data_IF_480265814670
#
_entry.id   IF_480265814670
#
_cell.length_a   1.000
_cell.length_b   1.000
_cell.length_c   1.000
_cell.angle_alpha   90.00
_cell.angle_beta   90.00
_cell.angle_gamma   90.00
#
_symmetry.space_group_name_H-M   'P 1'
#
loop_
_entity.id
_entity.type
_entity.pdbx_description
1 polymer ?
#
# COMPACT_ATOMS: atom_id res chain seq x y z
N UNK A 1 25.67 8.38 -3.97
CA UNK A 1 24.75 9.25 -3.00
C UNK A 1 23.82 7.63 -2.19
N UNK A 2 24.09 6.77 -1.42
CA UNK A 2 23.06 5.75 -1.02
C UNK A 2 22.04 6.46 0.19
N UNK A 3 21.10 6.59 -0.87
CA UNK A 3 19.77 7.14 0.04
C UNK A 3 19.14 6.00 0.27
N UNK A 4 19.55 5.83 2.18
CA UNK A 4 18.84 4.62 2.58
C UNK A 4 17.73 4.47 3.10
N UNK A 5 16.97 5.57 2.90
CA UNK A 5 15.48 5.35 2.80
C UNK A 5 14.41 4.82 2.17
N UNK A 6 13.75 3.76 1.78
CA UNK A 6 13.01 3.15 0.83
C UNK A 6 11.37 3.92 1.58
N UNK A 7 10.54 3.80 0.61
CA UNK A 7 9.38 4.31 0.86
C UNK A 7 8.04 3.54 0.39
N UNK A 8 6.69 2.91 0.40
CA UNK A 8 6.05 2.31 -0.21
C UNK A 8 4.56 3.51 0.17
N UNK A 9 4.15 3.67 -1.19
CA UNK A 9 3.10 4.18 -1.21
C UNK A 9 1.86 3.15 -1.44
N UNK A 10 1.07 3.12 -0.93
CA UNK A 10 -0.49 2.05 -1.28
C UNK A 10 -1.65 2.83 -1.75
N UNK A 11 -2.03 2.94 -2.91
CA UNK A 11 -3.00 4.13 -3.39
C UNK A 11 -4.27 2.67 -4.06
N UNK A 12 -5.35 3.21 -3.45
CA UNK A 12 -6.81 2.31 -3.88
C UNK A 12 -7.22 2.87 -4.43
N UNK A 13 -7.95 2.48 -6.06
CA UNK A 13 -8.36 3.21 -6.81
C UNK A 13 -9.57 2.14 -7.27
N UNK A 14 -10.71 2.93 -6.59
CA UNK A 14 -12.11 2.64 -7.28
C UNK A 14 -13.21 3.14 -7.67
N UNK A 15 -14.42 2.88 -8.20
CA UNK A 15 -15.23 3.34 -8.91
C UNK A 15 -16.62 3.10 -7.89
N UNK A 16 -16.84 4.93 -7.42
CA UNK A 16 -18.25 5.13 -6.41
C UNK A 16 -19.38 4.43 -6.96
N UNK A 17 -20.37 5.16 -6.60
CA UNK A 17 -21.60 5.26 -6.61
C UNK A 17 -22.16 5.85 -7.84
N UNK A 18 -21.98 7.13 -8.15
CA UNK A 18 -22.04 8.05 -8.84
C UNK A 18 -21.04 8.12 -10.32
N UNK A 19 -20.57 6.83 -10.47
CA UNK A 19 -19.70 5.93 -11.77
C UNK A 19 -18.41 6.93 -11.95
N UNK A 20 -17.50 7.34 -10.98
CA UNK A 20 -16.65 8.70 -10.32
C UNK A 20 -15.29 8.40 -10.43
N UNK A 21 -14.41 7.84 -10.60
CA UNK A 21 -12.75 7.17 -10.42
C UNK A 21 -12.39 7.98 -9.81
N UNK A 22 -12.45 6.90 -8.11
CA UNK A 22 -11.92 7.49 -6.58
C UNK A 22 -10.24 6.63 -6.53
N UNK A 23 -9.25 8.16 -5.97
CA UNK A 23 -7.97 7.55 -5.72
C UNK A 23 -7.92 7.83 -4.62
N UNK A 24 -7.14 6.81 -3.77
CA UNK A 24 -7.19 7.09 -1.83
C UNK A 24 -5.93 6.64 -1.84
N UNK A 25 -4.94 7.26 -1.20
CA UNK A 25 -3.79 7.33 -0.24
C UNK A 25 -3.91 6.30 0.56
N UNK A 26 -3.89 4.79 1.02
CA UNK A 26 -4.35 4.09 2.03
C UNK A 26 -3.00 4.18 3.22
N UNK A 27 -2.34 4.34 2.39
CA UNK A 27 -0.93 3.96 3.67
C UNK A 27 -0.31 4.58 2.58
N UNK A 28 1.37 5.51 3.49
CA UNK A 28 2.55 5.73 3.21
C UNK A 28 3.86 5.35 3.91
N UNK A 29 4.37 4.47 4.18
CA UNK A 29 5.24 4.05 4.99
C UNK A 29 6.73 3.31 4.21
N UNK A 30 7.71 3.84 5.01
CA UNK A 30 9.30 3.20 5.17
C UNK A 30 8.96 1.84 4.71
N UNK A 31 10.13 1.36 4.37
CA UNK A 31 10.34 -0.27 3.61
C UNK A 31 11.35 0.02 4.45
N UNK A 32 11.39 -0.92 5.62
CA UNK A 32 12.14 -1.59 6.73
C UNK A 32 13.04 -2.84 6.14
N UNK A 33 14.50 -2.93 6.06
CA UNK A 33 15.24 -4.49 5.57
C UNK A 33 15.03 -4.18 3.97
N UNK A 34 15.36 -5.76 3.64
CA UNK A 34 15.42 -5.91 2.19
C UNK A 34 13.97 -5.88 1.17
N UNK A 35 14.64 -4.92 0.19
CA UNK A 35 13.42 -4.45 -0.33
C UNK A 35 12.93 -5.92 -1.45
N UNK A 36 12.76 -6.85 -0.98
CA UNK A 36 12.64 -8.38 -1.55
C UNK A 36 10.97 -8.22 -1.66
N UNK A 37 10.62 -8.90 -2.90
CA UNK A 37 9.14 -9.05 -3.11
C UNK A 37 8.37 -9.43 -2.13
N UNK A 38 8.91 -10.78 -1.24
CA UNK A 38 8.34 -11.13 0.28
C UNK A 38 7.71 -9.66 0.65
N UNK A 39 8.82 -8.78 1.32
CA UNK A 39 8.71 -8.06 2.21
C UNK A 39 7.67 -6.84 1.53
N UNK A 40 7.79 -6.31 0.45
CA UNK A 40 6.88 -5.68 -0.16
C UNK A 40 5.52 -5.99 0.00
N UNK A 41 5.19 -7.58 -0.74
CA UNK A 41 3.82 -8.15 -0.90
C UNK A 41 3.59 -8.18 1.57
N UNK A 42 4.43 -8.38 2.37
CA UNK A 42 3.68 -8.53 3.53
C UNK A 42 3.72 -7.05 3.85
N UNK A 43 4.50 -6.07 3.03
CA UNK A 43 4.03 -4.24 3.80
C UNK A 43 2.40 -4.06 2.91
N UNK A 44 2.06 -4.47 1.71
CA UNK A 44 0.66 -4.98 1.35
C UNK A 44 -0.44 -5.48 1.63
N UNK A 45 0.01 -6.68 2.29
CA UNK A 45 -0.94 -7.31 3.21
C UNK A 45 -1.37 -7.00 4.77
N UNK A 46 -0.21 -6.48 5.11
CA UNK A 46 -0.64 -5.71 7.07
C UNK A 46 -1.55 -4.36 6.35
N UNK A 47 -1.29 -3.60 5.43
CA UNK A 47 -1.96 -2.21 5.08
C UNK A 47 -3.70 -2.92 4.54
N UNK A 48 -3.87 -3.85 4.14
CA UNK A 48 -5.38 -4.27 3.74
C UNK A 48 -5.65 -5.13 4.81
N UNK A 49 -5.22 -5.66 5.90
CA UNK A 49 -5.08 -6.03 6.74
C UNK A 49 -6.12 -5.30 7.79
N UNK A 50 -5.20 -4.13 8.08
CA UNK A 50 -5.53 -2.99 8.97
C UNK A 50 -6.71 -2.45 8.65
N UNK A 51 -7.36 -2.45 7.78
CA UNK A 51 -8.55 -1.96 6.60
C UNK A 51 -9.74 -2.61 6.52
N UNK A 52 -9.15 -4.01 7.27
CA UNK A 52 -10.18 -5.13 6.83
C UNK A 52 -10.61 -5.09 5.43
N UNK A 53 -9.78 -5.35 4.71
CA UNK A 53 -9.53 -5.18 3.01
C UNK A 53 -9.82 -6.76 2.84
N UNK A 54 -9.07 -7.93 3.76
CA UNK A 54 -8.10 -9.04 3.17
C UNK A 54 -10.07 -10.21 2.49
N UNK A 55 -10.81 -9.43 3.17
CA UNK A 55 -12.16 -10.42 3.21
C UNK A 55 -13.31 -9.79 2.52
N UNK A 56 -13.29 -10.11 1.19
CA UNK A 56 -14.11 -9.73 0.08
C UNK A 56 -14.25 -10.71 -1.00
#
# INVERSE_FOLDING_TARGET
>A
SRNQYAFLAIVLHYVNNDWELEEVLIDFREIIGEHSGANLAHTVWQTLDFYGLLNK
#
